data_IF_632706161253
#
_entry.id   IF_632706161253
#
_cell.length_a   1.000
_cell.length_b   1.000
_cell.length_c   1.000
_cell.angle_alpha   90.00
_cell.angle_beta   90.00
_cell.angle_gamma   90.00
#
_symmetry.space_group_name_H-M   'P 1'
#
loop_
_entity.id
_entity.type
_entity.pdbx_description
1 polymer ?
#
# COMPACT_ATOMS: atom_id res chain seq x y z
N UNK A 1 -55.35 -20.54 32.00
CA UNK A 1 -53.77 -20.37 31.57
C UNK A 1 -53.29 -19.74 30.22
N UNK A 2 -52.44 -19.29 29.95
CA UNK A 2 -51.43 -18.73 29.39
C UNK A 2 -50.60 -19.03 28.42
N UNK A 3 -50.39 -19.59 27.61
CA UNK A 3 -49.41 -20.51 26.96
C UNK A 3 -47.99 -19.68 26.33
N UNK A 4 -46.75 -20.21 27.18
CA UNK A 4 -45.74 -19.38 26.97
C UNK A 4 -45.10 -19.72 25.86
N UNK A 5 -45.41 -18.72 24.72
CA UNK A 5 -44.58 -18.96 23.26
C UNK A 5 -43.15 -18.37 23.49
N UNK A 6 -42.38 -19.22 22.53
CA UNK A 6 -41.07 -19.33 23.37
C UNK A 6 -40.09 -19.33 21.71
N UNK A 7 -39.74 -18.11 21.20
CA UNK A 7 -38.68 -17.72 20.03
C UNK A 7 -37.68 -17.93 20.16
N UNK A 8 -37.14 -19.55 19.26
CA UNK A 8 -35.37 -19.35 19.23
C UNK A 8 -35.03 -18.34 18.54
N UNK A 9 -34.06 -17.64 18.66
CA UNK A 9 -33.38 -16.66 18.05
C UNK A 9 -31.78 -16.77 17.85
N UNK A 10 -31.44 -17.71 16.56
CA UNK A 10 -30.32 -18.25 16.90
C UNK A 10 -29.59 -17.35 15.89
N UNK A 11 -28.35 -16.41 16.50
CA UNK A 11 -27.51 -15.43 16.04
C UNK A 11 -26.38 -16.61 15.07
N UNK A 12 -26.02 -16.82 13.99
CA UNK A 12 -24.90 -17.30 13.58
C UNK A 12 -24.10 -16.09 13.25
N UNK A 13 -23.38 -15.69 14.26
CA UNK A 13 -21.75 -14.82 13.90
C UNK A 13 -21.15 -15.59 12.48
N UNK A 14 -21.19 -15.25 11.41
CA UNK A 14 -20.05 -15.94 10.31
C UNK A 14 -19.22 -15.13 10.70
N UNK A 15 -17.50 -15.29 11.52
CA UNK A 15 -16.42 -14.83 11.60
C UNK A 15 -16.07 -14.37 9.62
N UNK A 16 -15.94 -12.96 9.21
CA UNK A 16 -15.59 -12.84 7.79
C UNK A 16 -14.19 -13.43 7.99
N UNK A 17 -13.59 -14.62 7.42
CA UNK A 17 -12.10 -14.84 7.30
C UNK A 17 -11.60 -13.97 7.25
N UNK A 18 -10.53 -13.32 8.52
CA UNK A 18 -9.97 -11.85 8.06
C UNK A 18 -8.51 -12.01 7.09
N UNK A 19 -8.55 -11.41 6.20
CA UNK A 19 -7.41 -11.50 5.40
C UNK A 19 -6.05 -11.48 5.98
N UNK A 20 -5.08 -12.42 4.73
CA UNK A 20 -3.81 -11.78 5.13
C UNK A 20 -3.29 -10.48 4.85
N UNK A 21 -2.42 -10.05 6.15
CA UNK A 21 -2.33 -8.60 6.06
C UNK A 21 -0.52 -8.33 5.68
N UNK A 22 -0.68 -7.60 4.64
CA UNK A 22 0.65 -6.73 3.98
C UNK A 22 1.43 -6.02 5.40
N UNK A 23 2.61 -5.97 5.35
CA UNK A 23 3.34 -5.30 6.01
C UNK A 23 3.57 -3.84 5.52
N UNK A 24 2.83 -2.86 6.20
CA UNK A 24 2.64 -1.45 5.51
C UNK A 24 4.07 -1.07 5.45
N UNK A 25 5.33 -1.19 6.18
CA UNK A 25 6.72 -0.95 6.35
C UNK A 25 7.24 -1.72 5.17
N UNK A 26 7.08 -2.90 4.63
CA UNK A 26 7.95 -3.69 3.73
C UNK A 26 7.06 -3.71 2.39
N UNK A 27 5.29 -3.68 1.91
CA UNK A 27 4.66 -4.19 1.09
C UNK A 27 4.42 -5.31 0.77
N UNK A 28 5.04 -6.59 1.94
CA UNK A 28 5.25 -7.76 1.43
C UNK A 28 3.69 -8.26 2.36
N UNK A 29 3.29 -9.41 1.88
CA UNK A 29 2.30 -10.36 2.02
C UNK A 29 2.94 -11.65 1.63
N UNK A 30 2.49 -12.94 2.19
CA UNK A 30 3.22 -13.80 2.14
C UNK A 30 1.94 -14.92 2.87
N UNK A 31 1.65 -16.10 1.94
CA UNK A 31 0.58 -17.04 2.34
C UNK A 31 0.57 -18.57 1.52
N UNK A 32 1.02 -19.38 1.88
CA UNK A 32 0.76 -20.34 2.16
C UNK A 32 -0.84 -21.14 1.25
N UNK A 33 -0.25 -21.97 0.44
CA UNK A 33 -1.64 -21.79 -0.99
C UNK A 33 -2.66 -23.05 0.17
N UNK A 34 -2.45 -23.89 1.10
CA UNK A 34 -3.62 -25.19 1.87
C UNK A 34 -4.09 -23.61 2.84
N UNK A 35 -3.37 -22.25 3.11
CA UNK A 35 -4.56 -21.53 3.94
C UNK A 35 -5.46 -20.79 3.12
N UNK A 36 -5.53 -21.44 2.04
CA UNK A 36 -6.79 -20.39 0.90
C UNK A 36 -7.81 -20.32 1.88
N UNK A 37 -8.53 -19.64 0.78
CA UNK A 37 -10.06 -18.69 1.60
C UNK A 37 -10.83 -19.49 0.61
N UNK A 38 -11.07 -19.80 -0.68
CA UNK A 38 -11.59 -20.76 -1.22
C UNK A 38 -10.96 -21.49 -2.79
N UNK A 39 -11.03 -22.78 -2.40
CA UNK A 39 -10.83 -23.40 -3.39
C UNK A 39 -12.27 -24.26 -4.52
N UNK A 40 -12.27 -23.34 -5.72
CA UNK A 40 -12.83 -23.63 -6.59
C UNK A 40 -12.68 -24.87 -7.85
N UNK A 41 -13.45 -25.78 -7.98
CA UNK A 41 -13.19 -26.59 -8.69
C UNK A 41 -14.22 -26.33 -10.18
N UNK A 42 -13.09 -26.37 -11.34
CA UNK A 42 -14.01 -25.81 -12.85
C UNK A 42 -12.80 -26.31 -13.96
N UNK A 43 -13.72 -26.57 -14.91
CA UNK A 43 -13.32 -27.08 -15.83
C UNK A 43 -13.24 -28.28 -15.76
N UNK A 44 -13.53 -28.94 -15.16
CA UNK A 44 -13.20 -30.70 -14.68
C UNK A 44 -11.87 -30.77 -14.03
N UNK A 45 -11.39 -29.51 -13.77
CA UNK A 45 -10.20 -29.93 -12.41
C UNK A 45 -10.91 -29.28 -11.38
N UNK A 46 -9.36 -29.73 -10.33
CA UNK A 46 -9.81 -29.18 -9.13
C UNK A 46 -7.90 -28.85 -8.90
N UNK A 47 -7.56 -27.97 -7.64
CA UNK A 47 -6.34 -27.89 -6.84
C UNK A 47 -6.61 -28.90 -6.11
N UNK A 48 -5.74 -30.07 -5.62
CA UNK A 48 -5.92 -31.27 -4.58
C UNK A 48 -4.52 -31.22 -3.68
N UNK A 49 -4.52 -31.29 -2.65
CA UNK A 49 -3.98 -31.18 -1.83
C UNK A 49 -2.49 -32.61 -2.04
N UNK A 50 -1.49 -31.97 -2.02
CA UNK A 50 -0.33 -32.51 -2.04
C UNK A 50 0.65 -32.19 -1.34
N UNK A 51 0.91 -33.38 0.02
CA UNK A 51 1.80 -33.40 0.96
C UNK A 51 3.13 -33.66 0.41
N UNK A 52 3.82 -32.92 1.16
CA UNK A 52 5.29 -32.97 0.74
C UNK A 52 6.30 -32.17 1.67
N UNK A 53 7.20 -33.08 2.64
CA UNK A 53 7.86 -32.58 3.43
C UNK A 53 8.73 -31.60 2.91
N UNK A 54 8.84 -31.14 2.09
CA UNK A 54 9.73 -30.26 1.60
C UNK A 54 9.29 -28.87 0.94
N UNK A 55 7.48 -29.16 1.01
CA UNK A 55 6.47 -28.40 1.01
C UNK A 55 6.43 -26.66 1.99
N UNK A 56 6.81 -25.81 2.10
CA UNK A 56 6.27 -25.13 3.03
C UNK A 56 4.82 -24.96 3.83
N UNK A 57 4.75 -24.98 4.71
CA UNK A 57 3.98 -25.63 5.81
C UNK A 57 3.80 -27.01 5.37
N UNK A 58 4.63 -27.84 5.04
CA UNK A 58 3.92 -29.40 4.66
C UNK A 58 3.27 -29.87 3.84
N UNK A 59 2.30 -28.85 2.79
CA UNK A 59 1.78 -28.98 2.09
C UNK A 59 1.47 -28.33 1.07
N UNK A 60 1.72 -28.64 -0.56
CA UNK A 60 0.84 -28.03 -1.54
C UNK A 60 -0.17 -28.77 -2.30
N UNK A 61 -0.33 -27.72 -3.32
CA UNK A 61 -1.41 -28.23 -4.16
C UNK A 61 -1.32 -28.82 -5.73
N UNK A 62 -1.45 -29.49 -6.27
CA UNK A 62 -1.53 -29.87 -7.47
C UNK A 62 -3.18 -29.99 -8.16
N UNK A 63 -2.47 -29.28 -9.45
CA UNK A 63 -3.75 -29.10 -10.44
C UNK A 63 -4.16 -30.37 -10.49
N UNK A 64 -4.86 -30.88 -10.84
CA UNK A 64 -6.14 -32.51 -10.94
C UNK A 64 -7.22 -32.47 -11.70
N UNK A 65 -7.70 -33.43 -12.55
CA UNK A 65 -6.65 -34.55 -13.23
C UNK A 65 -5.24 -34.09 -14.37
N UNK A 66 -4.38 -34.78 -14.31
CA UNK A 66 -3.48 -34.44 -15.38
C UNK A 66 -3.54 -34.88 -16.37
N UNK A 67 -4.19 -34.46 -17.21
CA UNK A 67 -4.39 -34.91 -18.53
C UNK A 67 -4.24 -34.44 -19.81
N UNK A 68 -3.22 -33.41 -19.49
CA UNK A 68 -3.02 -32.37 -20.58
C UNK A 68 -3.64 -31.36 -21.17
N UNK A 69 -4.86 -30.78 -20.29
CA UNK A 69 -5.26 -29.41 -20.57
C UNK A 69 -4.39 -28.03 -20.40
N UNK A 70 -4.24 -27.19 -21.23
CA UNK A 70 -4.17 -25.99 -20.92
C UNK A 70 -5.05 -24.96 -21.64
N UNK A 71 -4.79 -23.89 -20.48
CA UNK A 71 -6.28 -22.68 -20.67
C UNK A 71 -5.44 -21.83 -21.01
N UNK A 72 -5.20 -20.93 -22.13
CA UNK A 72 -4.14 -19.88 -22.24
C UNK A 72 -5.12 -18.72 -22.14
N UNK A 73 -6.79 -18.70 -22.25
CA UNK A 73 -7.55 -17.76 -22.10
C UNK A 73 -8.78 -17.92 -21.82
N UNK A 74 -9.82 -16.92 -20.86
CA UNK A 74 -10.85 -17.80 -20.08
C UNK A 74 -10.41 -18.25 -19.55
N UNK A 75 -9.81 -18.36 -18.44
CA UNK A 75 -8.96 -19.60 -17.58
C UNK A 75 -10.06 -18.99 -16.48
N UNK A 76 -10.67 -17.80 -15.86
CA UNK A 76 -11.38 -17.02 -15.33
C UNK A 76 -12.47 -18.24 -15.00
N UNK A 77 -12.96 -18.65 -16.07
CA UNK A 77 -13.99 -19.61 -16.06
C UNK A 77 -14.00 -20.90 -16.35
N UNK A 78 -12.81 -21.31 -16.63
CA UNK A 78 -12.64 -22.60 -17.35
C UNK A 78 -11.19 -23.15 -16.69
N UNK A 79 -10.95 -22.67 -15.74
CA UNK A 79 -9.71 -23.36 -14.63
C UNK A 79 -9.66 -23.31 -12.99
N UNK A 80 -9.44 -23.97 -12.71
CA UNK A 80 -9.66 -24.43 -11.04
C UNK A 80 -8.88 -23.24 -10.31
N UNK A 81 -9.59 -22.59 -9.50
CA UNK A 81 -9.15 -21.33 -8.41
C UNK A 81 -8.72 -21.66 -7.00
N UNK A 82 -7.76 -20.78 -6.68
CA UNK A 82 -7.67 -20.88 -5.48
C UNK A 82 -7.87 -19.11 -5.14
N UNK A 83 -8.32 -18.73 -3.98
CA UNK A 83 -8.19 -17.78 -3.96
C UNK A 83 -8.03 -17.47 -1.96
N UNK A 84 -7.36 -16.23 -2.48
CA UNK A 84 -6.87 -15.57 -1.08
C UNK A 84 -7.34 -13.97 -0.50
N UNK A 85 -7.79 -13.80 0.63
CA UNK A 85 -8.15 -12.74 1.01
C UNK A 85 -6.90 -11.86 1.20
N UNK A 86 -6.58 -11.18 1.17
CA UNK A 86 -5.05 -10.22 1.36
C UNK A 86 -6.07 -8.28 1.75
N UNK A 87 -5.05 -8.27 2.93
CA UNK A 87 -5.30 -6.84 3.06
C UNK A 87 -4.48 -6.14 2.60
N UNK A 88 -4.53 -5.56 1.79
CA UNK A 88 -3.34 -4.55 1.20
C UNK A 88 -3.25 -3.08 1.49
N UNK A 89 -1.94 -2.96 2.30
CA UNK A 89 -1.77 -1.73 2.94
C UNK A 89 -1.13 -0.68 2.07
N UNK A 90 -0.26 -1.13 1.18
CA UNK A 90 0.28 -0.45 -0.02
C UNK A 90 -0.48 -0.09 -1.58
N UNK A 91 -0.31 0.64 -1.93
CA UNK A 91 -1.32 0.62 -3.34
C UNK A 91 -0.22 0.48 -4.38
N UNK A 92 -0.28 0.26 -5.61
CA UNK A 92 1.26 0.78 -7.06
C UNK A 92 1.00 -1.14 -7.54
N UNK A 93 2.30 -0.95 -7.75
CA UNK A 93 2.89 -2.62 -8.46
C UNK A 93 3.56 -3.32 -7.55
N UNK A 94 2.68 -4.52 -7.67
CA UNK A 94 3.20 -5.77 -6.64
C UNK A 94 3.77 -6.68 -7.36
N UNK A 95 5.34 -7.09 -7.12
CA UNK A 95 6.01 -8.04 -7.88
C UNK A 95 5.21 -9.60 -7.63
N UNK A 96 4.74 -10.35 -8.15
CA UNK A 96 4.57 -11.76 -7.44
C UNK A 96 5.45 -13.00 -7.84
N UNK A 97 5.93 -13.66 -6.45
CA UNK A 97 6.19 -14.85 -6.53
C UNK A 97 5.44 -16.35 -6.66
N UNK A 98 5.96 -17.25 -7.07
CA UNK A 98 4.98 -17.93 -6.84
C UNK A 98 5.99 -19.09 -6.65
N UNK A 99 5.51 -19.64 -5.63
CA UNK A 99 6.65 -21.17 -4.81
C UNK A 99 6.27 -22.28 -5.82
N UNK A 100 6.25 -22.91 -6.77
CA UNK A 100 5.97 -23.96 -7.42
C UNK A 100 7.18 -25.35 -7.66
N UNK A 101 6.11 -26.19 -8.52
CA UNK A 101 6.69 -27.48 -9.32
C UNK A 101 6.94 -27.99 -10.75
N UNK A 102 7.24 -27.63 -11.57
CA UNK A 102 6.80 -28.09 -12.80
C UNK A 102 6.78 -29.58 -13.48
N UNK A 103 6.11 -30.75 -12.48
CA UNK A 103 6.72 -31.95 -12.82
C UNK A 103 7.26 -32.61 -14.37
N UNK A 104 6.62 -31.71 -15.30
CA UNK A 104 6.90 -31.92 -16.32
C UNK A 104 7.16 -30.71 -17.36
N UNK A 105 7.23 -30.44 -18.77
CA UNK A 105 7.12 -29.26 -19.59
C UNK A 105 6.01 -28.59 -19.97
N UNK A 106 5.34 -30.08 -19.78
CA UNK A 106 3.29 -29.35 -20.22
C UNK A 106 2.43 -29.00 -18.69
N UNK A 107 3.50 -29.36 -17.55
CA UNK A 107 2.63 -28.79 -16.43
C UNK A 107 3.36 -27.71 -15.89
N UNK A 108 3.57 -27.07 -15.94
CA UNK A 108 5.12 -26.13 -15.21
C UNK A 108 4.04 -24.26 -15.36
N UNK A 109 2.84 -24.28 -15.22
CA UNK A 109 2.14 -22.75 -15.02
C UNK A 109 1.24 -22.30 -14.85
N UNK A 110 0.79 -21.30 -14.40
CA UNK A 110 -0.37 -20.59 -13.44
C UNK A 110 -0.61 -19.59 -14.09
N UNK A 111 -1.94 -18.95 -13.45
CA UNK A 111 -2.19 -17.34 -14.17
C UNK A 111 -2.50 -17.00 -12.55
N UNK A 112 -2.04 -15.73 -12.32
CA UNK A 112 -2.47 -15.17 -11.01
C UNK A 112 -3.07 -13.66 -11.52
N UNK A 113 -3.81 -13.48 -10.40
CA UNK A 113 -4.79 -11.90 -10.75
C UNK A 113 -5.64 -11.28 -9.07
N UNK A 114 -6.40 -10.37 -9.63
CA UNK A 114 -7.10 -9.69 -8.63
C UNK A 114 -8.34 -9.34 -8.51
N UNK A 115 -9.33 -9.99 -7.84
CA UNK A 115 -10.81 -9.86 -7.64
C UNK A 115 -11.31 -10.28 -8.59
N UNK A 116 -10.65 -11.67 -8.84
CA UNK A 116 -11.63 -12.63 -9.92
C UNK A 116 -11.18 -11.90 -11.07
N UNK A 117 -10.33 -11.45 -11.68
CA UNK A 117 -10.25 -11.10 -13.02
C UNK A 117 -8.43 -11.51 -13.28
N UNK A 118 -8.42 -12.32 -14.38
CA UNK A 118 -6.92 -12.09 -15.01
C UNK A 118 -6.07 -10.63 -14.58
N UNK A 119 -4.40 -10.79 -14.65
CA UNK A 119 -3.49 -9.79 -14.86
C UNK A 119 -3.22 -9.86 -15.77
N UNK A 120 -2.94 -9.35 -17.04
CA UNK A 120 -1.72 -9.58 -18.53
C UNK A 120 -0.60 -9.60 -17.77
N UNK A 121 -0.16 -8.76 -16.89
CA UNK A 121 1.04 -8.55 -16.60
C UNK A 121 1.50 -9.66 -15.21
N UNK A 122 1.02 -10.99 -15.26
CA UNK A 122 0.96 -11.85 -14.35
C UNK A 122 0.13 -13.17 -14.40
N UNK A 123 0.11 -13.20 -16.31
CA UNK A 123 -0.26 -14.56 -16.71
C UNK A 123 0.79 -15.32 -17.55
N UNK A 124 0.26 -16.66 -17.12
CA UNK A 124 1.45 -17.25 -18.33
C UNK A 124 2.42 -17.63 -17.02
N UNK A 125 2.56 -17.39 -15.77
CA UNK A 125 3.80 -17.65 -14.82
C UNK A 125 4.27 -19.06 -15.10
N UNK A 126 5.42 -18.81 -15.33
CA UNK A 126 6.55 -20.08 -15.41
C UNK A 126 7.83 -20.19 -15.15
N UNK A 127 8.61 -20.74 -15.40
CA UNK A 127 10.05 -21.39 -14.73
C UNK A 127 9.75 -22.07 -13.46
N UNK A 128 9.15 -22.83 -13.17
CA UNK A 128 9.17 -23.84 -12.09
C UNK A 128 10.52 -25.00 -12.37
N UNK A 129 11.23 -25.50 -11.33
CA UNK A 129 11.93 -26.99 -11.57
C UNK A 129 11.01 -27.88 -11.59
N UNK A 130 11.32 -28.96 -12.16
CA UNK A 130 11.03 -30.02 -12.58
C UNK A 130 10.96 -31.28 -11.31
N UNK A 131 11.47 -31.06 -10.52
CA UNK A 131 11.80 -31.92 -9.04
C UNK A 131 11.85 -31.50 -7.60
N UNK A 132 12.30 -30.59 -7.90
CA UNK A 132 12.34 -29.92 -6.44
C UNK A 132 11.29 -28.01 -6.88
N UNK A 133 10.66 -27.75 -5.09
CA UNK A 133 9.97 -26.55 -4.93
C UNK A 133 10.86 -25.36 -5.50
N UNK A 134 10.26 -24.39 -6.15
CA UNK A 134 11.42 -23.23 -6.65
C UNK A 134 10.62 -21.85 -6.83
N UNK A 135 11.12 -20.79 -6.80
CA UNK A 135 10.63 -19.40 -6.71
C UNK A 135 10.26 -19.29 -8.43
N UNK A 136 9.40 -18.69 -8.55
CA UNK A 136 9.39 -18.17 -10.12
C UNK A 136 8.82 -16.47 -10.04
N UNK A 137 9.03 -15.73 -10.68
CA UNK A 137 7.88 -14.52 -11.01
C UNK A 137 7.97 -14.39 -12.74
N UNK A 138 8.61 -15.46 -13.45
CA UNK A 138 9.07 -15.47 -15.16
C UNK A 138 7.61 -15.73 -15.21
N UNK A 139 7.03 -14.74 -16.68
CA UNK A 139 6.12 -14.83 -17.35
C UNK A 139 6.63 -15.63 -18.80
N UNK A 140 5.45 -15.91 -19.37
CA UNK A 140 6.16 -16.60 -20.73
C UNK A 140 6.02 -15.39 -21.38
N UNK A 141 5.78 -14.40 -21.17
CA UNK A 141 6.18 -13.04 -22.38
C UNK A 141 7.27 -12.51 -22.03
N UNK A 142 8.37 -13.13 -20.72
CA UNK A 142 9.68 -12.36 -20.88
C UNK A 142 9.53 -11.36 -19.45
N UNK A 143 8.72 -10.30 -19.18
CA UNK A 143 8.63 -9.10 -18.17
C UNK A 143 8.41 -10.48 -16.78
N UNK A 144 9.05 -9.75 -15.57
CA UNK A 144 8.61 -10.49 -14.11
C UNK A 144 6.65 -10.17 -13.99
N UNK A 145 6.06 -11.08 -13.38
CA UNK A 145 5.09 -11.32 -13.03
C UNK A 145 4.73 -10.38 -11.75
N UNK A 146 3.64 -9.50 -12.17
CA UNK A 146 3.26 -8.04 -11.24
C UNK A 146 1.59 -8.01 -11.33
N UNK A 147 1.16 -7.75 -10.18
CA UNK A 147 -0.38 -7.20 -10.09
C UNK A 147 -0.19 -5.73 -10.07
N UNK A 148 -1.00 -4.90 -9.98
CA UNK A 148 -1.35 -3.60 -9.31
C UNK A 148 -2.29 -3.62 -9.12
N UNK A 149 -1.99 -2.78 -7.66
CA UNK A 149 -3.33 -2.44 -6.25
C UNK A 149 -3.21 -0.85 -6.89
N UNK A 150 -4.86 -0.95 -7.17
CA UNK A 150 -5.29 0.51 -7.34
C UNK A 150 -5.76 1.40 -5.90
N UNK A 151 -6.21 0.38 -4.93
CA UNK A 151 -6.90 0.80 -3.88
C UNK A 151 -6.68 -0.08 -2.34
N UNK A 152 -5.85 0.62 -1.34
CA UNK A 152 -5.81 -0.26 -0.21
C UNK A 152 -7.15 -0.89 0.44
N UNK A 153 -6.69 -1.82 1.32
CA UNK A 153 -7.84 -2.89 1.86
C UNK A 153 -8.31 -4.09 1.88
N UNK A 154 -8.99 -4.29 1.75
CA UNK A 154 -9.33 -6.62 1.48
C UNK A 154 -9.45 -6.30 0.12
N UNK A 155 -8.81 -7.46 -0.71
CA UNK A 155 -8.78 -7.47 -1.83
C UNK A 155 -8.68 -8.94 -2.18
N UNK A 156 -8.86 -9.63 -2.94
CA UNK A 156 -9.10 -11.43 -3.19
C UNK A 156 -7.70 -11.45 -4.38
N UNK A 157 -7.01 -12.00 -4.07
CA UNK A 157 -5.54 -12.77 -5.01
C UNK A 157 -6.34 -14.31 -5.47
N UNK A 158 -6.03 -14.14 -6.58
CA UNK A 158 -6.35 -15.41 -7.43
C UNK A 158 -5.24 -15.91 -7.84
N UNK A 159 -5.45 -17.83 -8.00
CA UNK A 159 -4.55 -18.13 -8.45
C UNK A 159 -5.27 -19.08 -9.38
N UNK A 160 -4.98 -19.31 -10.64
CA UNK A 160 -5.65 -20.03 -11.54
C UNK A 160 -4.30 -21.43 -12.35
N UNK A 161 -5.18 -22.61 -11.97
CA UNK A 161 -4.18 -23.39 -13.53
C UNK A 161 -4.46 -22.77 -14.73
N UNK A 162 -3.10 -22.53 -15.09
CA UNK A 162 -2.42 -22.99 -16.73
C UNK A 162 -2.66 -24.24 -17.44
N UNK A 163 -1.88 -25.25 -16.72
CA UNK A 163 -1.52 -26.25 -17.41
C UNK A 163 -1.83 -27.14 -16.01
N UNK A 164 -2.17 -28.64 -16.28
CA UNK A 164 -2.69 -29.19 -15.37
C UNK A 164 -1.64 -30.31 -14.72
N UNK A 165 -1.37 -30.40 -13.98
CA UNK A 165 -0.51 -31.29 -13.35
C UNK A 165 0.92 -30.11 -12.76
N UNK A 166 0.75 -28.71 -12.58
CA UNK A 166 1.47 -27.71 -12.38
C UNK A 166 1.04 -28.19 -10.96
N UNK A 167 2.14 -28.19 -9.80
CA UNK A 167 2.68 -28.25 -8.23
C UNK A 167 2.60 -26.81 -7.75
N UNK A 168 2.16 -26.00 -6.82
CA UNK A 168 2.09 -24.47 -6.18
C UNK A 168 2.05 -25.32 -4.73
N UNK A 169 2.81 -23.93 -3.57
CA UNK A 169 2.92 -23.90 -2.72
C UNK A 169 3.18 -22.70 -1.63
N UNK A 170 3.33 -22.00 -2.01
CA UNK A 170 3.10 -20.87 -1.20
C UNK A 170 3.08 -19.58 -2.61
N UNK A 171 2.72 -18.53 -2.17
CA UNK A 171 2.61 -16.75 -3.14
C UNK A 171 3.41 -16.00 -2.18
N UNK A 172 3.88 -15.10 -2.71
CA UNK A 172 4.71 -13.87 -2.15
C UNK A 172 4.42 -12.52 -3.19
N UNK A 173 3.57 -11.86 -2.68
CA UNK A 173 3.71 -10.50 -2.78
C UNK A 173 4.60 -9.42 -2.51
N UNK A 174 5.09 -8.67 -2.89
CA UNK A 174 5.77 -7.25 -2.66
C UNK A 174 5.82 -6.28 -3.68
N UNK A 175 6.09 -4.83 -3.09
CA UNK A 175 6.26 -3.59 -3.52
C UNK A 175 7.71 -3.70 -4.05
N UNK A 176 8.55 -4.09 -3.38
CA UNK A 176 10.69 -4.42 -3.41
C UNK A 176 10.67 -4.90 -4.57
N UNK A 177 10.89 -4.46 -5.56
CA UNK A 177 11.71 -4.76 -7.34
C UNK A 177 12.77 -5.90 -7.06
N UNK A 178 14.05 -5.45 -5.64
CA UNK A 178 14.67 -6.16 -5.36
C UNK A 178 14.58 -7.31 -4.79
N UNK A 179 13.31 -7.69 -3.90
CA UNK A 179 13.03 -9.05 -3.03
C UNK A 179 13.34 -10.22 -4.01
N UNK A 180 13.48 -11.58 -3.73
CA UNK A 180 14.00 -12.31 -4.21
C UNK A 180 13.87 -13.31 -3.17
N UNK A 181 12.75 -14.49 -2.90
CA UNK A 181 12.57 -15.40 -1.78
C UNK A 181 13.62 -16.45 -2.64
N UNK A 182 13.94 -17.18 -1.21
CA UNK A 182 14.85 -18.63 -0.98
C UNK A 182 14.43 -19.64 -0.54
N UNK A 183 14.49 -20.71 -0.62
CA UNK A 183 14.03 -21.64 0.72
C UNK A 183 12.87 -21.66 0.65
N UNK A 184 11.92 -21.79 1.72
CA UNK A 184 10.67 -22.08 2.23
C UNK A 184 10.25 -20.24 1.79
N UNK A 185 10.48 -19.37 1.74
CA UNK A 185 10.96 -18.10 1.75
C UNK A 185 10.26 -16.82 2.89
N UNK A 186 9.44 -15.86 2.78
CA UNK A 186 8.84 -15.19 4.09
C UNK A 186 8.16 -16.31 5.03
N UNK A 187 8.05 -15.69 6.13
CA UNK A 187 7.03 -16.41 7.16
C UNK A 187 5.36 -16.40 6.86
N UNK A 188 4.47 -16.73 6.76
CA UNK A 188 3.20 -16.59 6.05
C UNK A 188 2.72 -15.44 7.17
N UNK A 189 1.81 -14.25 6.30
CA UNK A 189 1.77 -12.88 7.03
C UNK A 189 0.46 -13.79 7.93
N UNK A 190 0.28 -12.74 9.10
CA UNK A 190 -0.71 -12.71 9.97
C UNK A 190 -2.02 -12.64 9.08
N UNK A 191 -3.36 -13.71 9.68
CA UNK A 191 -4.53 -12.63 9.30
C UNK A 191 -5.03 -12.08 10.40
N UNK A 192 -5.63 -10.94 10.33
CA UNK A 192 -6.14 -10.22 11.06
C UNK A 192 -7.31 -8.88 10.72
N UNK A 193 -8.51 -9.07 11.62
CA UNK A 193 -9.00 -7.68 11.03
C UNK A 193 -7.86 -6.65 9.94
N UNK A 194 -8.50 -6.01 9.29
CA UNK A 194 -7.33 -4.80 8.70
C UNK A 194 -6.75 -3.79 9.81
N UNK A 195 -5.88 -3.53 9.81
CA UNK A 195 -4.68 -2.75 11.04
C UNK A 195 -5.58 -1.65 10.37
N UNK A 196 -5.93 -0.61 11.70
CA UNK A 196 -6.49 0.59 11.87
C UNK A 196 -5.77 1.55 11.33
N UNK A 197 -6.22 2.92 11.04
CA UNK A 197 -4.63 3.52 10.60
C UNK A 197 -5.47 4.90 11.56
N UNK A 198 -4.37 5.87 11.96
CA UNK A 198 -4.29 7.44 11.91
C UNK A 198 -4.99 8.01 10.87
N UNK A 199 -5.09 9.28 11.40
CA UNK A 199 -5.59 10.25 10.17
C UNK A 199 -6.00 11.30 11.05
N UNK A 200 -4.64 12.51 9.89
CA UNK A 200 -4.56 13.70 10.20
C UNK A 200 -6.05 14.08 9.75
N UNK A 201 -6.48 15.02 10.10
CA UNK A 201 -7.56 16.26 9.32
C UNK A 201 -7.02 17.11 7.95
N UNK A 202 -5.86 16.83 7.64
CA UNK A 202 -5.56 17.28 6.45
C UNK A 202 -4.07 16.68 6.16
N UNK A 203 -3.82 16.50 4.72
CA UNK A 203 -2.51 16.02 4.66
C UNK A 203 -1.39 16.81 3.99
N UNK A 204 -1.91 18.30 4.47
CA UNK A 204 -0.81 18.98 3.70
C UNK A 204 -1.12 20.15 4.45
N UNK A 205 0.01 21.37 4.80
CA UNK A 205 -0.04 22.49 5.26
C UNK A 205 1.19 23.47 4.20
N UNK A 206 0.86 24.61 4.15
CA UNK A 206 1.50 25.91 3.33
C UNK A 206 1.56 27.22 4.51
N UNK A 207 2.84 27.47 4.66
CA UNK A 207 3.33 28.56 5.20
C UNK A 207 3.85 29.48 4.17
N UNK A 208 3.87 30.94 4.43
CA UNK A 208 4.27 32.05 3.51
C UNK A 208 4.97 33.19 4.33
N UNK A 209 6.39 33.64 4.44
CA UNK A 209 6.62 34.09 5.17
C UNK A 209 8.29 35.36 4.48
N UNK A 210 8.05 36.50 4.54
CA UNK A 210 8.96 37.38 4.22
C UNK A 210 10.97 37.18 5.03
N UNK A 211 11.75 37.33 4.42
CA UNK A 211 12.88 36.81 4.74
C UNK A 211 12.93 37.68 6.21
N UNK A 212 14.15 37.41 7.28
CA UNK A 212 13.94 38.14 8.46
C UNK A 212 12.35 37.77 9.27
N UNK A 213 11.47 37.55 9.26
CA UNK A 213 10.68 37.05 9.76
C UNK A 213 10.89 36.38 10.68
N UNK A 214 10.42 36.79 12.00
CA UNK A 214 10.68 35.86 12.93
C UNK A 214 9.49 35.24 13.90
N UNK A 215 7.92 35.33 13.83
CA UNK A 215 7.29 35.07 14.23
C UNK A 215 6.89 33.96 13.91
N UNK A 216 6.20 32.75 14.39
CA UNK A 216 6.08 31.20 14.52
C UNK A 216 4.58 31.83 13.73
N UNK A 217 4.69 30.33 12.23
CA UNK A 217 3.15 30.49 11.75
C UNK A 217 2.67 29.26 12.46
N UNK A 218 1.71 29.52 12.20
CA UNK A 218 0.64 27.86 13.18
C UNK A 218 -0.94 27.62 12.52
N UNK A 219 -0.94 26.40 12.21
CA UNK A 219 -2.11 26.05 12.29
C UNK A 219 -2.53 24.87 12.88
N UNK A 220 -3.89 24.86 13.00
CA UNK A 220 -4.50 23.47 14.00
C UNK A 220 -4.99 22.27 13.18
N UNK A 221 -4.61 21.09 13.69
CA UNK A 221 -5.42 19.90 12.69
C UNK A 221 -5.56 19.41 13.62
N UNK A 222 -6.56 18.14 13.62
CA UNK A 222 -6.82 17.19 14.81
C UNK A 222 -6.73 15.82 14.03
N UNK A 223 -6.10 14.73 14.75
CA UNK A 223 -5.82 13.29 14.80
C UNK A 223 -6.98 12.37 15.37
N UNK A 224 -7.37 11.42 14.77
CA UNK A 224 -8.40 10.41 14.23
C UNK A 224 -7.84 9.03 13.99
N UNK A 225 -8.32 7.89 15.00
CA UNK A 225 -8.18 6.96 14.38
C UNK A 225 -9.17 6.04 13.87
N UNK A 226 -8.79 5.29 12.94
CA UNK A 226 -10.26 4.78 11.61
C UNK A 226 -10.95 3.55 12.10
N UNK A 227 -10.67 3.56 13.24
CA UNK A 227 -12.03 2.62 14.25
C UNK A 227 -12.41 2.98 14.99
N UNK A 228 -12.03 4.68 15.55
CA UNK A 228 -12.82 5.27 16.57
C UNK A 228 -12.04 5.11 17.73
N UNK A 229 -11.13 4.46 18.30
CA UNK A 229 -11.08 3.93 19.23
C UNK A 229 -10.30 4.83 19.85
N UNK A 230 -9.88 5.20 21.47
CA UNK A 230 -8.96 6.14 21.88
C UNK A 230 -7.46 5.51 22.31
N UNK A 231 -6.81 5.88 21.13
CA UNK A 231 -5.28 5.55 21.26
C UNK A 231 -4.62 6.20 21.83
N UNK A 232 -3.68 6.15 22.54
CA UNK A 232 -2.40 7.26 22.42
C UNK A 232 -1.32 6.83 21.71
N UNK A 233 -0.94 8.21 21.07
CA UNK A 233 -0.35 8.70 19.97
C UNK A 233 0.89 9.46 20.10
N UNK A 234 1.88 9.54 19.84
CA UNK A 234 2.64 10.32 19.32
C UNK A 234 3.15 11.42 18.00
N UNK A 235 3.95 12.40 17.82
CA UNK A 235 4.22 12.94 16.34
C UNK A 235 5.41 13.60 16.73
N UNK A 236 6.16 13.50 15.38
CA UNK A 236 7.41 14.12 15.41
C UNK A 236 7.27 14.78 13.93
N UNK A 237 8.47 15.16 14.30
CA UNK A 237 8.82 15.98 12.84
C UNK A 237 9.73 15.78 12.42
N UNK A 238 10.43 15.56 10.99
CA UNK A 238 12.02 15.55 10.84
C UNK A 238 12.53 16.66 10.56
N UNK A 239 11.99 18.03 10.55
CA UNK A 239 12.79 19.25 10.83
C UNK A 239 12.49 20.15 11.69
N UNK A 240 14.44 20.34 11.98
CA UNK A 240 14.15 21.40 13.17
C UNK A 240 13.33 22.82 13.26
N UNK A 241 12.94 23.40 12.17
CA UNK A 241 11.88 24.36 12.09
C UNK A 241 10.48 24.70 12.09
N UNK A 242 10.23 23.09 12.16
CA UNK A 242 8.76 22.44 12.26
C UNK A 242 8.69 21.85 13.48
N UNK A 243 7.69 22.30 14.32
CA UNK A 243 7.17 21.39 15.30
C UNK A 243 5.75 21.74 15.65
N UNK A 244 5.14 20.98 16.94
CA UNK A 244 3.77 20.59 16.83
C UNK A 244 3.33 20.34 18.71
N UNK A 245 2.34 21.20 18.95
CA UNK A 245 2.42 21.21 20.15
C UNK A 245 0.54 20.59 20.36
N UNK A 246 -0.06 19.51 20.92
CA UNK A 246 0.92 19.01 21.92
C UNK A 246 1.91 17.87 20.85
N UNK A 247 2.85 17.28 21.31
CA UNK A 247 3.74 15.94 20.25
C UNK A 247 2.85 14.69 20.98
N UNK A 248 2.09 14.48 21.40
CA UNK A 248 1.50 13.65 22.13
C UNK A 248 -0.18 13.64 22.58
N UNK A 249 -1.04 12.55 22.59
CA UNK A 249 -2.39 12.91 23.05
C UNK A 249 -3.24 11.17 22.86
N UNK A 250 -4.82 11.47 22.64
CA UNK A 250 -5.16 10.48 22.85
C UNK A 250 -6.27 10.53 21.76
N UNK A 251 -6.40 9.69 20.88
CA UNK A 251 -7.74 9.64 19.83
C UNK A 251 -8.88 9.84 20.34
N UNK A 252 -9.65 10.57 19.93
CA UNK A 252 -9.95 11.82 19.09
C UNK A 252 -9.01 12.73 19.76
N UNK A 253 -8.31 13.49 18.70
CA UNK A 253 -7.68 14.70 19.98
C UNK A 253 -8.21 15.94 19.36
N UNK A 254 -8.07 16.43 20.69
CA UNK A 254 -8.26 18.25 20.30
C UNK A 254 -7.01 18.66 19.50
N UNK A 255 -7.41 19.82 19.23
CA UNK A 255 -6.23 20.66 18.29
C UNK A 255 -4.88 20.16 18.99
N UNK A 256 -4.12 19.96 17.43
CA UNK A 256 -2.90 19.95 17.32
C UNK A 256 -2.42 21.05 16.44
N UNK A 257 -1.53 21.91 17.24
CA UNK A 257 -1.04 23.12 16.65
C UNK A 257 0.69 22.80 15.72
N UNK A 258 0.21 22.53 14.46
CA UNK A 258 1.44 22.80 13.51
C UNK A 258 1.94 24.01 14.43
N UNK A 259 3.40 24.33 14.59
CA UNK A 259 4.24 25.48 14.15
C UNK A 259 5.49 25.96 13.62
N UNK A 260 5.24 26.60 12.85
CA UNK A 260 6.83 26.63 11.34
C UNK A 260 7.54 28.04 12.39
N UNK A 261 8.71 27.70 12.49
CA UNK A 261 9.45 28.60 12.69
C UNK A 261 10.62 29.33 11.76
N UNK A 262 10.41 30.61 11.22
CA UNK A 262 11.16 31.11 9.89
C UNK A 262 12.63 31.60 10.32
N UNK A 263 12.76 31.86 11.93
CA UNK A 263 13.96 32.45 12.81
C UNK A 263 15.68 31.70 11.99
N UNK A 264 15.72 32.70 11.34
CA UNK A 264 17.38 32.60 10.97
C UNK A 264 17.21 31.56 9.29
N UNK A 265 15.89 31.11 8.49
CA UNK A 265 15.99 30.78 7.42
C UNK A 265 15.95 31.57 6.16
N UNK A 266 17.48 31.78 5.61
CA UNK A 266 17.15 32.36 4.09
C UNK A 266 16.22 32.49 3.13
N UNK A 267 15.90 33.26 2.18
CA UNK A 267 14.98 33.20 1.13
C UNK A 267 14.72 31.23 0.14
N UNK A 268 13.50 31.09 0.26
CA UNK A 268 13.38 29.99 -0.54
C UNK A 268 12.60 29.27 0.36
N UNK A 269 12.57 27.70 -0.22
CA UNK A 269 11.61 26.77 0.25
C UNK A 269 11.81 25.39 1.39
N UNK A 270 11.32 25.53 2.41
CA UNK A 270 11.59 24.54 2.89
C UNK A 270 10.53 23.79 3.03
N UNK A 271 10.57 21.95 2.97
CA UNK A 271 9.68 21.21 3.25
C UNK A 271 10.02 20.22 4.31
N UNK A 272 8.90 20.07 5.35
CA UNK A 272 9.03 18.85 6.42
C UNK A 272 7.96 18.33 6.35
N UNK A 273 8.02 17.46 7.43
CA UNK A 273 6.99 15.76 7.57
C UNK A 273 6.59 15.38 9.02
N UNK A 274 5.54 15.86 9.13
CA UNK A 274 4.88 15.44 10.43
C UNK A 274 4.60 13.92 10.33
N UNK A 275 4.94 13.11 11.12
CA UNK A 275 4.54 11.69 11.57
C UNK A 275 3.94 11.84 12.73
N UNK A 276 2.71 10.85 12.64
CA UNK A 276 1.52 10.33 14.03
C UNK A 276 2.08 8.97 13.92
N UNK A 277 2.00 8.50 14.83
CA UNK A 277 2.19 7.08 15.29
C UNK A 277 1.46 6.62 16.25
N UNK A 278 1.21 5.53 16.48
CA UNK A 278 0.44 4.43 17.79
C UNK A 278 0.98 3.12 18.01
N UNK A 279 0.89 2.26 18.49
CA UNK A 279 0.86 0.48 18.74
C UNK A 279 -0.25 0.64 18.31
N UNK A 280 0.00 -0.45 17.21
CA UNK A 280 -0.65 -1.14 17.16
C UNK A 280 -1.56 -0.25 15.22
N UNK A 281 -1.04 0.95 14.93
CA UNK A 281 -2.18 1.51 14.32
C UNK A 281 -1.12 1.70 13.06
N UNK A 282 -1.37 1.94 11.49
CA UNK A 282 -0.82 2.43 9.86
C UNK A 282 -0.03 4.19 10.57
N UNK A 283 0.67 4.37 10.78
CA UNK A 283 1.32 5.88 10.98
C UNK A 283 0.34 6.55 9.75
N UNK A 284 0.28 8.41 10.19
CA UNK A 284 -0.05 8.98 9.06
C UNK A 284 0.94 10.52 8.83
N UNK A 285 0.82 11.00 7.82
CA UNK A 285 1.71 12.25 7.65
C UNK A 285 0.94 12.91 7.30
N UNK A 286 1.67 14.35 7.68
CA UNK A 286 1.10 15.71 7.33
C UNK A 286 2.56 16.43 5.96
N UNK A 287 2.86 16.77 5.15
CA UNK A 287 3.79 17.45 4.44
C UNK A 287 3.53 18.94 4.56
N UNK A 288 4.25 19.27 4.70
CA UNK A 288 4.47 21.05 5.56
C UNK A 288 5.47 21.50 4.50
N UNK A 289 4.92 22.87 4.19
CA UNK A 289 5.85 23.26 3.72
C UNK A 289 5.65 25.03 3.72
N UNK A 290 7.00 25.45 4.23
CA UNK A 290 7.29 27.02 4.41
C UNK A 290 8.07 27.59 3.43
N UNK A 291 7.38 28.29 2.59
CA UNK A 291 8.15 29.63 1.62
C UNK A 291 8.59 30.57 2.45
N UNK A 292 9.71 31.08 2.38
CA UNK A 292 10.42 31.99 3.01
C UNK A 292 10.99 33.57 1.54
N UNK A 293 10.03 34.14 1.81
CA UNK A 293 10.13 35.20 0.45
C UNK A 293 11.76 36.19 0.35
N UNK A 294 12.66 36.33 -0.48
CA UNK A 294 13.57 37.16 -0.40
C UNK A 294 13.33 38.50 -0.19
N UNK A 295 13.48 39.42 0.41
CA UNK A 295 13.92 40.54 0.18
C UNK A 295 13.59 41.21 -0.92
N UNK A 296 12.33 42.27 -1.44
CA UNK A 296 12.94 42.76 -3.15
C UNK A 296 13.69 43.88 -3.16
N UNK A 297 15.03 43.53 -3.56
CA UNK A 297 16.33 44.66 -3.40
C UNK A 297 15.54 45.63 -4.25
N UNK A 298 15.10 47.13 -3.91
CA UNK A 298 14.60 48.28 -4.77
C UNK A 298 16.07 48.53 -5.85
N UNK A 299 15.30 49.21 -6.80
CA UNK A 299 16.36 49.56 -7.83
C UNK A 299 17.50 50.42 -7.41
N UNK A 300 18.57 50.04 -7.78
CA UNK A 300 19.69 50.44 -7.42
C UNK A 300 20.03 52.14 -8.00
N UNK A 301 20.68 53.07 -7.55
CA UNK A 301 21.37 53.90 -8.36
C UNK A 301 22.81 53.92 -8.77
N UNK A 302 23.02 53.41 -10.10
CA UNK A 302 24.53 53.70 -10.64
C UNK A 302 25.03 54.93 -9.49
N UNK A 303 26.39 54.40 -9.31
CA UNK A 303 26.74 55.64 -8.35
C UNK A 303 27.53 56.58 -8.89
N UNK A 304 28.26 56.07 -10.68
CA UNK A 304 28.87 56.48 -11.36
C UNK A 304 27.88 57.72 -12.01
N UNK A 305 26.59 57.25 -12.24
CA UNK A 305 25.77 58.00 -13.32
C UNK A 305 25.23 58.87 -12.58
N UNK A 306 24.34 58.47 -11.30
CA UNK A 306 23.09 59.00 -10.57
C UNK A 306 22.02 58.21 -11.35
N UNK A 307 21.57 57.69 -12.18
CA UNK A 307 20.78 57.22 -13.04
C UNK A 307 20.02 55.87 -12.05
N UNK A 308 18.79 55.81 -12.20
CA UNK A 308 18.14 54.93 -11.79
C UNK A 308 17.11 54.19 -13.02
N UNK A 309 17.27 53.37 -13.83
CA UNK A 309 16.07 52.91 -14.42
C UNK A 309 15.54 51.68 -14.23
N UNK A 310 13.89 51.92 -14.49
CA UNK A 310 13.33 51.33 -13.88
C UNK A 310 12.01 50.48 -15.27
N UNK A 311 11.89 49.13 -15.84
CA UNK A 311 11.18 48.89 -16.91
C UNK A 311 9.82 49.10 -16.00
N UNK A 312 8.63 48.97 -16.76
CA UNK A 312 7.45 49.30 -16.25
C UNK A 312 6.73 48.12 -15.98
N UNK A 313 7.22 46.98 -15.81
CA UNK A 313 6.68 45.90 -16.05
C UNK A 313 7.82 44.99 -14.56
N UNK A 314 8.62 45.83 -14.10
CA UNK A 314 9.50 45.57 -12.87
C UNK A 314 8.95 45.92 -11.61
N UNK A 315 7.41 46.64 -11.44
CA UNK A 315 7.43 47.29 -10.30
C UNK A 315 7.02 46.72 -9.09
N UNK A 316 7.09 46.68 -7.73
CA UNK A 316 6.79 46.18 -6.71
C UNK A 316 5.43 45.99 -6.23
N UNK A 317 4.90 47.32 -6.77
CA UNK A 317 3.22 46.83 -6.36
C UNK A 317 2.52 47.73 -7.40
N UNK A 318 0.97 47.11 -7.91
CA UNK A 318 0.44 48.01 -8.92
C UNK A 318 -0.82 48.56 -8.57
N UNK A 319 -1.26 49.63 -7.94
CA UNK A 319 -2.45 49.66 -6.83
C UNK A 319 -3.11 50.43 -8.04
N UNK A 320 -4.79 50.13 -8.22
CA UNK A 320 -5.53 50.63 -9.52
C UNK A 320 -6.18 51.77 -7.93
N UNK A 321 -6.12 53.15 -9.10
CA UNK A 321 -6.70 54.62 -8.47
C UNK A 321 -7.86 54.12 -9.32
N UNK A 322 -8.90 55.44 -9.02
CA UNK A 322 -9.34 56.42 -10.46
C UNK A 322 -10.10 55.57 -10.83
N UNK A 323 -10.55 54.19 -10.97
CA UNK A 323 -11.15 53.48 -11.87
C UNK A 323 -9.79 53.42 -13.09
N UNK A 324 -8.84 53.41 -13.10
CA UNK A 324 -8.12 52.93 -14.28
C UNK A 324 -6.99 51.94 -13.22
N UNK A 325 -6.30 50.83 -14.20
CA UNK A 325 -5.61 49.94 -13.97
C UNK A 325 -4.26 49.68 -14.50
#
# INVERSE_FOLDING_TARGET
GYLDDTIAVTLSVTGSSAGFQQDPSTGLVSFEVENNDANTAQGGHAWTPFPSSSASGGTGFEATPNNGTNNNTGYESSSPRLDFLVNFTQVGTHYVWVRGQGPRGADDSVHVGLGGSGQPTADRMTGFARTNWSWSDETMDGPRATIEVSTPGEQIVNLWMREDGVRVDKIVLTTSASLQPTDTGPAESPRGPPQPSLQFSQETAAFSVDEGETALQSLNVTLDASDEQAVAYNVASNSGWLTTTPTNGVTPSGAITIEANPTGLAAGQYTGTLTASASGYINDTISVTLTVIGASTGFQQDPATGLVSIESENFDSNTPQGGHS
#
